data_IF_502470302129
#
_entry.id   IF_502470302129
#
_cell.length_a   1.000
_cell.length_b   1.000
_cell.length_c   1.000
_cell.angle_alpha   90.00
_cell.angle_beta   90.00
_cell.angle_gamma   90.00
#
_symmetry.space_group_name_H-M   'P 1'
#
loop_
_entity.id
_entity.type
_entity.pdbx_description
1 polymer ?
#
# COMPACT_ATOMS: atom_id res chain seq x y z
N UNK A 1 4.87 2.60 4.42
CA UNK A 1 4.82 3.08 5.08
C UNK A 1 4.96 4.94 4.50
N UNK A 2 3.46 5.51 4.48
CA UNK A 2 3.69 6.82 3.64
C UNK A 2 4.50 8.03 4.85
N UNK A 3 5.63 8.79 4.78
CA UNK A 3 5.97 9.73 5.05
C UNK A 3 4.66 10.92 4.67
N UNK A 4 4.40 10.71 5.84
CA UNK A 4 3.17 12.20 5.63
C UNK A 4 3.47 13.43 6.32
N UNK A 5 3.92 14.32 5.14
CA UNK A 5 4.90 15.47 5.20
C UNK A 5 4.01 16.32 5.28
N UNK A 6 3.21 16.74 6.32
CA UNK A 6 2.00 17.60 6.27
C UNK A 6 2.85 19.20 5.59
N UNK A 7 2.49 19.46 4.57
CA UNK A 7 3.30 20.78 3.55
C UNK A 7 2.18 21.63 3.90
N UNK A 8 2.07 22.39 5.46
CA UNK A 8 1.01 23.33 5.47
C UNK A 8 1.56 24.37 4.83
N UNK A 9 0.34 25.02 3.96
CA UNK A 9 0.07 26.32 3.21
C UNK A 9 -0.58 27.16 4.40
N UNK A 10 0.22 28.07 5.40
CA UNK A 10 -0.26 29.21 6.01
C UNK A 10 -0.58 30.39 5.82
N UNK A 11 -2.15 31.11 6.30
CA UNK A 11 -2.30 32.13 6.03
C UNK A 11 -1.56 33.61 7.23
N UNK A 12 -1.27 34.13 6.84
CA UNK A 12 -0.43 34.81 7.74
C UNK A 12 -1.34 36.22 8.60
N UNK A 13 -1.38 35.91 9.59
CA UNK A 13 -2.53 36.37 10.63
C UNK A 13 -1.64 38.13 11.39
N UNK A 14 -2.83 39.31 10.90
CA UNK A 14 -1.73 39.77 12.07
C UNK A 14 -2.65 40.55 12.48
N UNK A 15 -1.69 40.57 13.85
CA UNK A 15 -2.41 41.12 15.36
C UNK A 15 -1.83 42.44 16.30
N UNK A 16 -2.40 43.81 16.30
CA UNK A 16 -2.52 44.56 16.95
C UNK A 16 -1.40 44.27 17.87
N UNK A 17 -0.05 45.16 18.75
CA UNK A 17 0.43 45.20 19.94
C UNK A 17 -0.43 46.04 20.93
N UNK A 18 -1.00 45.82 22.07
CA UNK A 18 -1.19 46.33 22.59
C UNK A 18 -0.61 46.61 23.64
N UNK A 19 0.10 47.89 24.28
CA UNK A 19 1.01 48.39 25.22
C UNK A 19 2.71 48.74 24.43
N UNK A 20 2.87 48.46 23.54
CA UNK A 20 4.00 49.10 22.33
C UNK A 20 3.28 50.00 22.16
N UNK A 21 4.31 51.67 22.50
CA UNK A 21 3.94 52.96 22.06
C UNK A 21 4.43 52.90 20.97
N UNK A 22 3.60 52.28 19.70
CA UNK A 22 3.60 52.40 17.85
C UNK A 22 3.44 53.44 17.10
N UNK A 23 2.81 54.61 18.13
CA UNK A 23 2.54 55.59 17.50
C UNK A 23 3.44 56.64 17.83
N UNK A 24 4.29 56.51 18.43
CA UNK A 24 5.55 58.13 19.06
C UNK A 24 7.09 57.22 18.55
N UNK A 25 7.13 55.49 18.85
CA UNK A 25 8.02 55.38 18.83
C UNK A 25 8.89 54.31 17.08
N UNK A 26 9.91 54.88 16.90
CA UNK A 26 10.74 54.00 15.86
C UNK A 26 10.03 51.75 16.03
N UNK A 27 9.95 51.32 14.77
CA UNK A 27 9.80 49.69 15.05
C UNK A 27 11.27 49.38 15.74
N UNK A 28 12.31 49.89 15.00
CA UNK A 28 13.71 49.44 15.48
C UNK A 28 13.93 49.39 16.83
N UNK A 29 13.58 50.69 17.56
CA UNK A 29 13.53 50.79 19.05
C UNK A 29 12.73 49.65 19.77
N UNK A 30 11.68 48.96 19.07
CA UNK A 30 11.06 47.73 20.15
C UNK A 30 11.75 47.13 19.86
N UNK A 31 12.09 45.91 20.81
CA UNK A 31 12.97 45.21 21.73
C UNK A 31 11.97 43.89 20.62
N UNK A 32 12.62 42.65 19.85
CA UNK A 32 12.42 41.35 19.67
C UNK A 32 12.33 40.51 21.24
N UNK A 33 12.89 40.46 22.07
CA UNK A 33 12.52 39.88 23.41
C UNK A 33 11.73 40.55 24.08
N UNK A 34 10.71 41.44 23.75
CA UNK A 34 9.44 41.81 24.65
C UNK A 34 9.01 41.05 25.08
N UNK A 35 8.25 40.74 25.57
CA UNK A 35 6.89 39.67 26.65
C UNK A 35 5.80 39.83 25.89
N UNK A 36 5.47 41.15 25.42
CA UNK A 36 4.43 40.94 24.50
C UNK A 36 4.07 40.30 23.15
N UNK A 37 5.53 40.71 22.50
CA UNK A 37 5.65 39.95 21.06
C UNK A 37 5.52 38.61 21.17
N UNK A 38 6.44 38.10 21.83
CA UNK A 38 6.62 37.06 22.73
C UNK A 38 5.27 35.88 22.46
N UNK A 39 3.86 36.50 23.18
CA UNK A 39 3.03 36.06 23.52
C UNK A 39 2.17 36.09 22.26
N UNK A 40 1.75 37.23 21.66
CA UNK A 40 1.06 37.35 19.95
C UNK A 40 1.87 36.63 19.08
N UNK A 41 3.02 36.08 19.13
CA UNK A 41 3.47 34.97 18.33
C UNK A 41 3.72 33.85 18.73
N UNK A 42 3.33 33.36 19.88
CA UNK A 42 2.89 31.75 20.41
C UNK A 42 1.39 31.60 20.29
N UNK A 43 0.88 33.15 20.12
CA UNK A 43 -1.06 32.90 19.65
C UNK A 43 -1.16 32.60 18.42
N UNK A 44 -0.38 33.16 17.60
CA UNK A 44 -0.01 33.20 16.04
C UNK A 44 -0.05 31.83 15.38
N UNK A 45 0.81 31.07 15.94
CA UNK A 45 1.75 29.73 15.79
C UNK A 45 0.51 28.87 16.27
N UNK A 46 0.09 28.66 17.42
CA UNK A 46 -0.80 27.79 18.28
C UNK A 46 -2.33 27.74 17.49
N UNK A 47 -2.40 29.18 17.05
CA UNK A 47 -3.93 29.18 15.89
C UNK A 47 -3.78 28.68 14.71
N UNK A 48 -2.55 28.55 14.42
CA UNK A 48 -1.99 28.31 12.59
C UNK A 48 -2.31 26.57 12.89
N UNK A 49 -1.48 26.29 13.87
CA UNK A 49 -1.44 25.02 14.15
C UNK A 49 -2.97 24.52 14.50
N UNK A 50 -3.67 24.90 15.09
CA UNK A 50 -5.09 24.85 15.63
C UNK A 50 -5.68 24.46 13.85
N UNK A 51 -5.53 25.76 13.36
CA UNK A 51 -6.56 25.61 11.80
C UNK A 51 -6.35 24.58 10.81
N UNK A 52 -4.75 23.71 10.80
CA UNK A 52 -4.52 23.03 10.48
C UNK A 52 -5.18 21.55 10.79
N UNK A 53 -5.19 21.46 12.02
CA UNK A 53 -6.16 20.08 12.15
C UNK A 53 -7.80 20.24 12.08
N UNK A 54 -7.50 18.68 11.20
CA UNK A 54 -8.94 18.10 10.86
C UNK A 54 -10.09 18.17 11.96
N UNK A 55 -11.61 18.24 11.49
CA UNK A 55 -12.27 18.40 12.42
C UNK A 55 -12.33 17.05 13.64
N UNK A 56 -12.20 16.14 13.54
CA UNK A 56 -12.19 14.80 14.04
C UNK A 56 -11.02 15.26 15.32
N UNK A 57 -9.79 15.69 14.79
CA UNK A 57 -8.51 16.16 15.41
C UNK A 57 -8.63 17.69 16.60
N UNK A 58 -9.45 18.23 16.11
CA UNK A 58 -10.31 19.66 17.45
C UNK A 58 -10.83 18.72 17.88
N UNK A 59 -12.03 18.12 17.61
CA UNK A 59 -13.11 17.31 18.59
C UNK A 59 -12.58 16.40 19.46
N UNK A 60 -11.43 16.54 19.45
CA UNK A 60 -10.47 15.83 20.59
C UNK A 60 -10.50 16.76 21.82
N UNK A 61 -10.16 18.18 21.50
CA UNK A 61 -9.81 19.44 22.71
C UNK A 61 -11.40 20.05 22.89
N UNK A 62 -11.40 20.48 24.24
CA UNK A 62 -12.27 21.01 24.44
C UNK A 62 -12.80 22.29 23.69
N UNK A 63 -12.27 23.11 23.34
CA UNK A 63 -11.79 24.58 22.43
C UNK A 63 -10.09 24.66 22.27
N UNK A 64 -10.05 25.61 21.72
CA UNK A 64 -8.70 26.45 21.23
C UNK A 64 -7.92 26.62 22.61
N UNK A 65 -8.16 26.82 23.60
CA UNK A 65 -8.45 27.25 25.15
C UNK A 65 -7.07 25.97 25.58
N UNK A 66 -8.03 24.89 25.38
CA UNK A 66 -7.80 23.68 26.13
C UNK A 66 -6.45 23.16 25.39
N UNK A 67 -6.25 23.26 23.59
CA UNK A 67 -5.52 22.68 22.98
C UNK A 67 -4.23 23.52 23.25
N UNK A 68 -4.42 25.11 23.35
CA UNK A 68 -2.95 25.75 24.08
C UNK A 68 -2.63 25.37 25.38
N UNK A 69 -3.33 25.16 26.40
CA UNK A 69 -2.75 24.15 27.66
C UNK A 69 -2.50 22.83 27.45
N UNK A 70 -2.55 22.21 26.88
CA UNK A 70 -2.44 20.71 26.76
C UNK A 70 -1.15 20.27 25.74
N UNK A 71 -0.73 21.24 24.65
CA UNK A 71 0.49 21.04 23.62
C UNK A 71 1.57 21.68 24.59
N UNK A 72 1.59 23.12 25.58
CA UNK A 72 2.79 23.06 25.84
C UNK A 72 3.86 23.91 25.26
N UNK A 73 3.26 25.03 24.12
CA UNK A 73 3.65 25.74 23.23
C UNK A 73 5.34 26.86 24.14
N UNK A 74 6.33 26.29 23.88
CA UNK A 74 6.98 27.52 24.21
C UNK A 74 8.01 27.99 23.30
N UNK A 75 8.12 29.46 23.64
CA UNK A 75 8.92 30.02 22.64
C UNK A 75 10.39 30.78 23.59
N UNK A 76 11.59 30.60 22.77
CA UNK A 76 12.15 31.27 23.13
C UNK A 76 12.99 32.03 21.95
N UNK A 77 13.45 33.93 22.13
CA UNK A 77 13.50 34.78 21.26
C UNK A 77 14.94 33.70 20.85
N UNK A 78 15.95 34.28 19.90
CA UNK A 78 16.77 33.58 19.17
C UNK A 78 17.80 34.92 19.01
N UNK A 79 17.93 35.53 18.20
CA UNK A 79 18.19 36.71 17.89
C UNK A 79 17.17 37.64 16.58
N UNK A 80 17.57 38.61 16.19
CA UNK A 80 17.11 39.49 15.29
C UNK A 80 17.84 39.45 14.14
N UNK A 81 17.04 39.52 12.64
CA UNK A 81 17.73 38.77 11.33
C UNK A 81 17.58 40.03 10.40
N UNK A 82 18.03 40.30 10.07
CA UNK A 82 17.67 41.72 8.62
C UNK A 82 16.91 40.34 7.58
N UNK A 83 15.93 41.28 7.19
CA UNK A 83 15.45 40.15 5.64
C UNK A 83 16.32 39.82 4.95
N UNK A 84 15.90 38.74 4.83
CA UNK A 84 16.50 37.85 3.87
C UNK A 84 16.31 38.07 2.74
N UNK A 85 17.26 38.52 1.29
CA UNK A 85 16.19 39.23 0.11
C UNK A 85 15.66 38.23 -0.86
N UNK A 86 15.39 36.94 -0.56
CA UNK A 86 14.53 35.85 -1.13
C UNK A 86 13.20 36.06 -1.50
N UNK A 87 12.67 37.10 -1.69
CA UNK A 87 11.11 37.67 -1.73
C UNK A 87 11.70 38.61 -2.05
N UNK A 88 11.64 39.21 -3.50
CA UNK A 88 12.19 40.73 -4.26
C UNK A 88 10.57 41.60 -3.69
N UNK A 89 10.80 42.22 -3.32
CA UNK A 89 9.90 43.30 -3.63
C UNK A 89 9.09 43.81 -2.52
N UNK A 90 8.85 43.58 -1.22
CA UNK A 90 8.20 43.73 -0.22
C UNK A 90 8.82 43.78 0.82
N UNK A 91 9.91 44.11 1.59
CA UNK A 91 10.32 43.70 2.72
C UNK A 91 11.50 44.75 3.71
N UNK A 92 12.23 45.90 2.31
CA UNK A 92 12.83 46.97 2.65
C UNK A 92 12.14 48.13 2.99
N UNK A 93 11.66 48.50 4.23
CA UNK A 93 10.91 49.56 5.03
C UNK A 93 11.15 50.00 5.97
N UNK A 94 11.34 51.54 6.42
CA UNK A 94 11.99 51.68 7.90
C UNK A 94 10.99 51.58 8.84
N UNK A 95 9.57 50.47 8.85
CA UNK A 95 9.07 50.27 9.53
C UNK A 95 8.81 49.02 9.13
N UNK A 96 9.97 48.17 9.14
CA UNK A 96 9.70 46.39 9.33
C UNK A 96 11.13 46.29 9.92
N UNK A 97 10.84 45.80 11.24
CA UNK A 97 11.84 44.22 11.85
C UNK A 97 11.40 42.91 12.02
N UNK A 98 12.56 42.17 11.87
CA UNK A 98 12.34 41.13 12.19
C UNK A 98 13.21 40.02 13.50
N UNK A 99 12.27 39.17 13.65
CA UNK A 99 12.49 38.29 14.77
C UNK A 99 12.44 36.75 15.11
N UNK A 100 13.15 36.38 15.26
CA UNK A 100 13.32 34.88 14.81
C UNK A 100 13.52 34.44 16.03
N UNK A 101 12.02 33.32 16.82
CA UNK A 101 12.09 32.83 17.31
C UNK A 101 12.14 31.15 17.39
N UNK A 102 12.75 30.50 18.29
CA UNK A 102 12.80 28.90 18.27
C UNK A 102 11.75 29.07 18.97
N UNK A 103 10.67 27.80 18.57
CA UNK A 103 9.72 26.92 19.17
C UNK A 103 9.50 25.57 19.85
N UNK A 104 9.18 25.20 20.79
CA UNK A 104 8.90 24.18 21.01
C UNK A 104 7.73 23.61 21.55
N UNK A 105 7.48 22.81 20.89
CA UNK A 105 6.03 22.32 21.37
C UNK A 105 6.05 20.62 21.41
N UNK A 106 5.27 20.54 22.72
CA UNK A 106 4.95 18.50 23.19
C UNK A 106 3.60 18.64 22.28
N UNK A 107 3.28 18.72 21.39
CA UNK A 107 2.33 18.24 21.10
C UNK A 107 1.77 17.27 21.26
N UNK A 108 0.45 17.16 21.72
CA UNK A 108 -0.85 15.70 21.82
C UNK A 108 -0.61 14.93 20.43
N UNK A 109 -0.43 16.01 19.46
CA UNK A 109 -0.33 15.58 17.81
C UNK A 109 0.54 14.49 17.56
N UNK A 110 1.57 14.09 18.19
CA UNK A 110 3.10 13.54 17.42
C UNK A 110 3.09 12.59 18.56
N UNK A 111 2.77 11.30 18.28
CA UNK A 111 3.26 9.93 19.14
C UNK A 111 4.74 9.70 20.12
N UNK A 112 4.28 11.01 20.66
CA UNK A 112 5.67 11.10 21.69
C UNK A 112 6.74 11.69 21.15
N UNK A 113 6.79 12.89 20.38
CA UNK A 113 7.90 13.58 19.46
C UNK A 113 8.06 15.01 19.67
N UNK A 114 8.49 15.32 20.72
CA UNK A 114 8.95 16.97 20.74
C UNK A 114 8.85 17.44 19.05
N UNK A 115 8.80 18.93 19.35
CA UNK A 115 8.99 19.67 18.17
C UNK A 115 9.77 20.73 18.44
N UNK A 116 11.17 20.67 17.96
CA UNK A 116 11.63 22.22 17.64
C UNK A 116 12.63 22.55 16.75
N UNK A 117 11.70 23.49 16.22
CA UNK A 117 11.68 24.38 15.18
C UNK A 117 11.83 25.93 15.45
N UNK A 118 12.24 26.42 14.02
CA UNK A 118 12.27 28.47 14.32
C UNK A 118 11.63 29.28 13.02
N UNK A 119 10.97 29.92 13.63
CA UNK A 119 10.09 31.00 13.11
C UNK A 119 10.30 32.01 12.84
N UNK A 120 10.48 32.85 11.52
CA UNK A 120 10.37 33.93 11.85
C UNK A 120 9.34 35.19 11.99
N UNK A 121 8.97 36.55 12.87
CA UNK A 121 8.05 37.27 13.06
C UNK A 121 8.37 38.29 12.06
N UNK A 122 7.54 39.03 11.46
CA UNK A 122 7.44 40.14 11.26
C UNK A 122 6.83 41.38 12.00
N UNK A 123 7.44 42.46 12.60
CA UNK A 123 7.14 43.78 13.08
C UNK A 123 6.95 44.50 12.26
N UNK A 124 5.52 45.27 11.69
CA UNK A 124 5.26 46.68 10.87
C UNK A 124 4.59 47.07 11.82
N UNK A 125 4.13 48.80 11.21
CA UNK A 125 2.91 49.24 11.77
C UNK A 125 2.12 49.63 10.66
N UNK A 126 0.82 49.50 11.32
CA UNK A 126 -0.12 49.67 10.50
C UNK A 126 -0.32 51.30 10.14
N UNK A 127 -1.51 51.50 9.06
CA UNK A 127 -1.99 53.08 8.46
C UNK A 127 -2.01 53.90 9.41
N UNK A 128 -2.72 53.66 10.79
CA UNK A 128 -3.05 54.33 12.11
C UNK A 128 -1.91 54.30 13.46
N UNK A 129 -1.26 53.96 12.40
CA UNK A 129 0.49 54.11 13.51
C UNK A 129 0.62 52.54 14.52
N UNK A 130 -0.11 52.26 14.59
CA UNK A 130 -0.02 50.64 15.43
C UNK A 130 0.69 49.88 15.38
N UNK A 131 1.50 49.65 15.98
CA UNK A 131 2.73 48.39 15.79
C UNK A 131 1.71 46.99 15.96
N UNK A 132 1.74 46.44 14.87
CA UNK A 132 1.60 44.84 14.38
C UNK A 132 2.52 43.65 14.23
N UNK A 133 2.47 42.36 14.48
CA UNK A 133 3.05 41.25 14.39
C UNK A 133 2.40 40.06 13.19
N UNK A 134 3.55 39.62 12.55
CA UNK A 134 2.98 38.70 11.51
C UNK A 134 3.92 37.60 11.89
N UNK A 135 3.34 36.31 11.53
CA UNK A 135 4.64 35.26 12.10
C UNK A 135 4.13 34.79 10.81
N UNK A 136 6.17 34.20 10.52
CA UNK A 136 6.01 33.28 9.12
C UNK A 136 6.30 32.24 9.63
N UNK A 137 5.80 31.23 9.64
CA UNK A 137 5.85 29.76 9.98
C UNK A 137 6.78 29.07 8.90
N UNK A 138 8.31 29.01 8.91
CA UNK A 138 8.56 28.26 7.93
C UNK A 138 8.02 27.11 7.50
N UNK A 139 7.99 26.12 6.73
CA UNK A 139 7.83 25.20 6.95
C UNK A 139 8.12 23.87 8.01
N UNK A 140 6.87 23.63 8.58
CA UNK A 140 7.34 23.04 10.23
C UNK A 140 7.94 21.34 9.67
N UNK A 141 9.25 21.70 9.66
CA UNK A 141 10.03 20.18 9.32
C UNK A 141 9.85 19.95 10.80
N UNK A 142 9.25 18.42 11.08
CA UNK A 142 9.44 17.94 12.42
C UNK A 142 10.62 17.27 12.59
N UNK A 143 11.80 17.95 12.94
CA UNK A 143 13.24 17.88 12.44
C UNK A 143 13.72 17.22 13.97
N UNK A 144 13.99 15.89 14.13
CA UNK A 144 14.59 14.99 15.06
C UNK A 144 13.93 14.96 16.18
N UNK A 145 13.03 13.87 16.36
CA UNK A 145 12.73 13.29 17.28
C UNK A 145 13.91 12.45 18.33
N UNK A 146 13.98 13.28 19.42
CA UNK A 146 14.52 12.53 20.49
C UNK A 146 13.39 11.42 21.26
N UNK A 147 13.69 9.99 21.07
CA UNK A 147 12.47 9.22 21.74
C UNK A 147 12.10 9.36 23.24
N UNK A 148 10.69 9.84 23.81
CA UNK A 148 10.62 10.07 25.13
C UNK A 148 9.03 9.40 25.27
N UNK A 149 9.41 8.51 25.88
CA UNK A 149 7.98 7.76 26.33
C UNK A 149 6.80 8.75 26.03
N UNK A 150 5.92 8.34 25.31
CA UNK A 150 4.69 9.36 25.04
C UNK A 150 3.74 9.36 26.59
N UNK A 151 3.22 10.66 26.50
CA UNK A 151 2.64 10.96 27.43
C UNK A 151 1.06 10.21 27.67
N UNK A 152 0.27 10.44 28.32
CA UNK A 152 -1.06 9.71 28.86
C UNK A 152 -1.54 10.21 27.50
N UNK A 153 -1.59 11.65 27.54
CA UNK A 153 -2.68 12.49 26.74
C UNK A 153 -2.26 12.55 25.20
N UNK A 154 -0.93 11.71 24.61
CA UNK A 154 -0.63 11.79 23.71
C UNK A 154 -0.75 10.61 23.40
N UNK A 155 -1.21 9.45 24.30
CA UNK A 155 -1.57 8.11 24.05
C UNK A 155 -3.09 8.11 24.15
N UNK A 156 -3.78 8.81 24.56
CA UNK A 156 -5.16 9.17 24.19
C UNK A 156 -5.55 9.61 23.09
N UNK A 157 -5.11 10.56 22.49
CA UNK A 157 -5.25 11.31 21.41
C UNK A 157 -5.14 10.21 20.05
N UNK A 158 -3.60 9.65 20.18
CA UNK A 158 -3.34 8.42 18.90
C UNK A 158 -4.52 7.05 18.89
N UNK A 159 -5.09 6.80 20.30
CA UNK A 159 -6.52 5.63 20.19
C UNK A 159 -7.50 6.42 19.55
N UNK A 160 -7.41 8.08 19.61
CA UNK A 160 -8.90 8.49 19.37
C UNK A 160 -8.93 8.55 17.76
N UNK A 161 -7.59 9.01 17.37
CA UNK A 161 -7.52 9.59 15.78
C UNK A 161 -7.28 8.00 15.48
N UNK A 162 -6.52 7.07 15.43
CA UNK A 162 -5.94 5.99 15.29
C UNK A 162 -6.12 5.18 15.17
N UNK A 163 -7.31 4.51 16.51
CA UNK A 163 -7.12 3.75 17.02
C UNK A 163 -8.22 2.73 16.68
N UNK A 164 -9.62 2.58 15.88
CA UNK A 164 -10.50 2.88 15.13
C UNK A 164 -10.13 2.14 13.79
N UNK A 165 -9.13 2.29 13.20
CA UNK A 165 -8.08 2.04 11.51
C UNK A 165 -7.24 1.00 12.38
N UNK A 166 -6.10 0.74 13.47
CA UNK A 166 -5.49 0.12 14.25
C UNK A 166 -6.52 -1.33 14.19
N UNK A 167 -7.87 -0.86 14.99
CA UNK A 167 -8.70 -2.42 15.63
C UNK A 167 -8.94 -2.82 14.06
N UNK A 168 -9.32 -1.76 13.25
CA UNK A 168 -9.61 -2.71 12.12
C UNK A 168 -8.70 -3.04 11.25
N UNK A 169 -7.55 -2.46 11.54
CA UNK A 169 -6.47 -3.52 10.24
C UNK A 169 -6.13 -4.70 11.16
N UNK A 170 -6.01 -4.76 12.90
CA UNK A 170 -5.93 -6.17 13.59
C UNK A 170 -6.99 -6.85 13.03
N UNK A 171 -7.80 -6.50 13.20
CA UNK A 171 -8.86 -7.43 12.86
C UNK A 171 -8.91 -8.51 11.44
N UNK A 172 -8.05 -7.20 10.35
CA UNK A 172 -8.46 -7.62 9.23
C UNK A 172 -7.12 -8.72 8.96
N UNK A 173 -6.24 -8.21 9.61
CA UNK A 173 -5.06 -9.32 10.40
C UNK A 173 -5.43 -10.44 10.39
N UNK A 174 -5.86 -10.48 11.17
CA UNK A 174 -6.47 -11.67 12.33
C UNK A 174 -7.38 -12.71 11.49
N UNK A 175 -8.36 -12.17 10.95
CA UNK A 175 -8.54 -13.00 9.96
C UNK A 175 -8.14 -13.90 8.52
N UNK A 176 -7.33 -12.77 8.16
CA UNK A 176 -6.03 -13.12 7.23
C UNK A 176 -5.27 -14.47 7.61
N UNK A 177 -5.24 -14.33 8.92
CA UNK A 177 -4.08 -15.06 9.58
C UNK A 177 -4.60 -16.45 9.65
N UNK A 178 -6.27 -16.36 10.39
CA UNK A 178 -7.09 -17.83 10.40
C UNK A 178 -7.24 -18.04 8.95
N UNK A 179 -7.11 -18.01 7.95
CA UNK A 179 -7.60 -18.07 6.75
C UNK A 179 -6.59 -19.01 6.17
N UNK A 180 -5.28 -18.33 6.52
CA UNK A 180 -3.89 -18.71 5.61
C UNK A 180 -3.33 -20.01 6.35
N UNK A 181 -4.30 -19.98 7.83
CA UNK A 181 -3.60 -21.64 8.74
C UNK A 181 -4.49 -22.50 8.31
N UNK A 182 -5.99 -22.29 7.90
CA UNK A 182 -6.78 -22.93 7.23
C UNK A 182 -6.43 -23.97 5.62
N UNK A 183 -5.60 -22.68 4.70
CA UNK A 183 -5.37 -23.25 3.31
C UNK A 183 -4.10 -23.91 3.32
N UNK A 184 -3.13 -23.52 4.40
CA UNK A 184 -2.10 -24.66 4.62
C UNK A 184 -2.49 -26.02 4.67
N UNK A 185 -3.46 -26.51 5.43
CA UNK A 185 -3.91 -27.43 5.57
C UNK A 185 -4.53 -28.22 5.16
N UNK A 186 -4.93 -27.88 3.65
CA UNK A 186 -5.75 -28.28 2.31
C UNK A 186 -4.82 -29.37 1.97
N UNK A 187 -5.53 -30.35 1.94
CA UNK A 187 -4.68 -31.52 1.39
C UNK A 187 -4.28 -31.42 -0.28
N UNK A 188 -2.89 -31.73 -0.79
CA UNK A 188 -2.81 -31.63 -2.46
C UNK A 188 -3.75 -32.15 -3.32
N UNK A 189 -4.34 -33.19 -2.78
CA UNK A 189 -5.52 -34.21 -3.91
C UNK A 189 -6.26 -33.38 -3.88
N UNK A 190 -6.79 -32.18 -3.04
CA UNK A 190 -8.16 -31.49 -3.09
C UNK A 190 -7.91 -30.31 -3.78
N UNK A 191 -6.65 -30.29 -4.78
CA UNK A 191 -6.41 -29.14 -5.64
C UNK A 191 -6.67 -29.96 -7.12
N UNK A 192 -7.15 -29.36 -7.83
CA UNK A 192 -7.40 -29.60 -9.11
C UNK A 192 -7.46 -28.95 -10.30
N UNK A 193 -6.91 -29.48 -11.40
CA UNK A 193 -6.60 -28.88 -12.84
C UNK A 193 -8.19 -28.17 -13.00
N UNK A 194 -8.11 -26.89 -13.72
CA UNK A 194 -9.65 -26.72 -13.91
C UNK A 194 -9.17 -26.02 -15.59
N UNK A 195 -10.23 -25.94 -16.46
CA UNK A 195 -9.95 -25.06 -17.45
C UNK A 195 -10.40 -23.46 -17.40
N UNK A 196 -9.86 -22.52 -18.34
CA UNK A 196 -10.41 -21.14 -18.28
C UNK A 196 -11.85 -21.21 -18.63
N UNK A 197 -12.62 -21.94 -18.92
CA UNK A 197 -14.56 -21.62 -18.98
C UNK A 197 -14.88 -22.17 -17.71
N UNK A 198 -14.28 -23.44 -17.15
CA UNK A 198 -14.58 -23.86 -15.52
C UNK A 198 -14.93 -22.59 -15.02
N UNK A 199 -13.53 -21.51 -14.55
CA UNK A 199 -13.51 -20.38 -14.34
C UNK A 199 -14.30 -18.88 -14.30
N UNK A 200 -14.55 -19.18 -15.63
CA UNK A 200 -15.69 -17.96 -15.93
C UNK A 200 -16.84 -18.38 -15.48
N UNK A 201 -16.93 -19.38 -15.76
CA UNK A 201 -18.52 -20.03 -15.09
C UNK A 201 -18.81 -19.85 -13.25
N UNK A 202 -17.70 -20.46 -12.89
CA UNK A 202 -17.43 -20.08 -11.23
C UNK A 202 -17.59 -18.54 -11.07
N UNK A 203 -16.86 -18.23 -11.72
CA UNK A 203 -16.89 -16.56 -11.46
C UNK A 203 -18.23 -16.04 -11.17
N UNK A 204 -18.62 -16.31 -12.08
CA UNK A 204 -20.58 -15.53 -12.63
C UNK A 204 -21.23 -16.26 -11.60
N UNK A 205 -21.23 -17.30 -11.54
CA UNK A 205 -21.96 -18.59 -10.55
C UNK A 205 -21.96 -17.64 -8.80
N UNK A 206 -20.80 -16.98 -8.94
CA UNK A 206 -20.47 -16.67 -7.37
C UNK A 206 -20.43 -15.46 -7.62
N UNK A 207 -20.50 -14.58 -8.25
CA UNK A 207 -21.16 -12.73 -8.54
C UNK A 207 -23.08 -12.26 -9.32
N UNK A 208 -23.62 -13.20 -8.43
CA UNK A 208 -24.74 -12.33 -9.13
C UNK A 208 -25.42 -10.94 -9.41
N UNK A 209 -24.40 -9.93 -9.01
CA UNK A 209 -24.76 -8.81 -9.07
C UNK A 209 -24.11 -8.20 -10.58
N UNK A 210 -23.34 -9.18 -11.25
CA UNK A 210 -23.17 -9.06 -12.57
C UNK A 210 -24.33 -8.55 -13.56
N UNK A 211 -24.45 -7.75 -14.82
CA UNK A 211 -25.44 -7.53 -15.43
C UNK A 211 -25.52 -8.89 -16.74
N UNK A 212 -26.25 -8.86 -16.91
CA UNK A 212 -26.59 -9.91 -18.11
C UNK A 212 -25.25 -9.55 -19.33
N UNK A 213 -25.39 -8.10 -19.47
CA UNK A 213 -24.36 -8.00 -20.78
C UNK A 213 -23.33 -8.36 -20.12
N UNK A 214 -22.96 -8.58 -19.03
CA UNK A 214 -21.01 -8.93 -18.46
C UNK A 214 -21.36 -10.32 -18.34
N UNK A 215 -22.20 -11.01 -17.69
CA UNK A 215 -22.54 -12.54 -17.67
C UNK A 215 -22.40 -12.95 -19.47
N UNK A 216 -23.18 -12.59 -20.12
CA UNK A 216 -22.46 -12.77 -21.81
C UNK A 216 -21.33 -12.77 -22.46
N UNK A 217 -20.69 -11.49 -22.17
CA UNK A 217 -19.53 -10.93 -22.54
C UNK A 217 -18.49 -12.03 -22.26
N UNK A 218 -18.50 -12.48 -20.66
CA UNK A 218 -17.40 -13.11 -20.48
C UNK A 218 -17.93 -15.16 -21.15
N UNK A 219 -18.88 -15.47 -20.86
CA UNK A 219 -19.18 -16.94 -21.23
C UNK A 219 -19.55 -17.11 -22.81
N UNK A 220 -20.15 -15.76 -23.43
CA UNK A 220 -19.93 -16.29 -24.97
C UNK A 220 -19.25 -15.29 -25.86
N UNK A 221 -18.51 -15.85 -26.76
CA UNK A 221 -17.83 -16.09 -27.79
C UNK A 221 -18.70 -15.18 -28.98
N UNK A 222 -20.20 -15.75 -28.94
CA UNK A 222 -20.67 -15.31 -29.82
C UNK A 222 -21.44 -14.12 -29.79
N UNK A 223 -21.66 -14.35 -28.89
CA UNK A 223 -22.08 -12.53 -27.91
C UNK A 223 -21.32 -11.13 -28.46
N UNK A 224 -19.95 -11.73 -28.11
CA UNK A 224 -18.81 -10.21 -28.08
C UNK A 224 -18.83 -10.16 -29.36
N UNK A 225 -18.59 -11.29 -30.33
CA UNK A 225 -18.43 -11.16 -32.09
C UNK A 225 -19.41 -10.63 -32.60
N UNK A 226 -20.77 -10.25 -31.81
CA UNK A 226 -21.97 -10.25 -32.93
C UNK A 226 -21.82 -8.31 -33.04
N UNK A 227 -21.88 -7.70 -33.66
CA UNK A 227 -22.37 -6.57 -34.04
C UNK A 227 -23.60 -5.92 -33.86
N UNK A 228 -24.57 -7.21 -34.03
CA UNK A 228 -26.19 -6.83 -34.05
C UNK A 228 -26.71 -7.00 -32.82
N UNK A 229 -27.61 -5.66 -32.32
CA UNK A 229 -28.51 -5.88 -30.93
C UNK A 229 -29.17 -7.18 -31.01
N UNK A 230 -30.05 -6.99 -32.26
CA UNK A 230 -30.91 -8.42 -31.84
C UNK A 230 -30.48 -9.02 -31.76
N UNK A 231 -29.08 -9.72 -32.95
CA UNK A 231 -28.99 -10.80 -32.00
C UNK A 231 -28.31 -11.19 -31.00
N UNK A 232 -27.93 -10.15 -30.52
CA UNK A 232 -27.25 -10.05 -28.92
C UNK A 232 -28.33 -10.02 -28.28
N UNK A 233 -29.68 -9.75 -28.29
CA UNK A 233 -30.75 -9.77 -27.28
C UNK A 233 -31.58 -11.66 -27.51
N UNK A 234 -31.38 -11.64 -28.81
CA UNK A 234 -31.83 -13.33 -28.77
C UNK A 234 -30.83 -14.65 -28.15
N UNK A 235 -29.38 -14.04 -28.22
CA UNK A 235 -28.67 -14.72 -27.21
C UNK A 235 -28.79 -14.82 -26.36
N UNK A 236 -29.41 -13.41 -25.63
CA UNK A 236 -29.28 -13.20 -24.42
C UNK A 236 -30.40 -14.16 -23.97
N UNK A 237 -31.84 -14.13 -24.45
CA UNK A 237 -32.92 -15.18 -24.44
C UNK A 237 -32.95 -16.57 -24.40
N UNK A 238 -32.09 -16.90 -26.01
CA UNK A 238 -31.58 -18.31 -25.88
C UNK A 238 -30.79 -19.06 -24.96
N UNK A 239 -29.41 -18.04 -24.37
CA UNK A 239 -28.21 -19.04 -24.20
C UNK A 239 -27.99 -18.97 -22.54
N UNK A 240 -28.07 -17.52 -22.28
CA UNK A 240 -27.86 -17.16 -20.95
C UNK A 240 -28.29 -18.31 -20.00
N UNK A 241 -30.03 -18.94 -20.06
CA UNK A 241 -30.47 -19.53 -19.04
C UNK A 241 -29.42 -20.92 -18.79
N UNK A 242 -29.29 -21.66 -20.16
CA UNK A 242 -28.27 -22.51 -20.48
C UNK A 242 -26.68 -22.26 -19.61
N UNK A 243 -26.25 -21.12 -19.79
CA UNK A 243 -24.90 -20.57 -19.18
C UNK A 243 -24.92 -20.70 -17.75
N UNK A 244 -25.74 -19.95 -17.11
CA UNK A 244 -26.43 -19.80 -15.75
C UNK A 244 -26.31 -21.25 -15.06
N UNK A 245 -26.81 -22.15 -15.96
CA UNK A 245 -27.44 -23.69 -15.36
C UNK A 245 -25.97 -24.02 -15.29
N UNK A 246 -25.13 -23.94 -16.08
CA UNK A 246 -23.72 -24.62 -16.52
C UNK A 246 -22.94 -23.63 -15.02
N UNK A 247 -22.89 -22.42 -14.93
CA UNK A 247 -22.42 -22.15 -14.34
C UNK A 247 -22.46 -22.10 -12.15
N UNK A 248 -23.82 -22.80 -12.22
CA UNK A 248 -23.88 -23.43 -11.02
C UNK A 248 -23.39 -24.41 -10.79
N UNK A 249 -22.59 -25.71 -11.79
CA UNK A 249 -22.21 -26.48 -11.74
C UNK A 249 -21.19 -26.38 -10.65
N UNK A 250 -20.60 -25.26 -11.18
CA UNK A 250 -18.66 -24.82 -10.63
C UNK A 250 -18.59 -23.64 -9.78
N UNK A 251 -19.86 -23.85 -8.83
CA UNK A 251 -19.39 -22.45 -7.77
C UNK A 251 -19.10 -23.31 -6.80
N UNK A 252 -18.62 -23.89 -6.30
CA UNK A 252 -17.78 -25.04 -5.68
C UNK A 252 -15.91 -24.92 -6.16
N UNK A 253 -15.84 -24.33 -7.18
CA UNK A 253 -14.13 -24.31 -7.51
C UNK A 253 -13.71 -23.24 -7.08
N UNK A 254 -12.66 -23.86 -5.97
CA UNK A 254 -11.67 -22.94 -5.09
C UNK A 254 -10.30 -23.55 -5.06
N UNK A 255 -9.86 -24.81 -4.52
CA UNK A 255 -8.46 -25.43 -5.04
C UNK A 255 -8.21 -25.48 -6.26
N UNK A 256 -6.90 -24.96 -6.56
CA UNK A 256 -6.57 -24.70 -8.58
C UNK A 256 -5.35 -24.93 -8.56
N UNK A 257 -4.73 -26.15 -9.75
CA UNK A 257 -3.79 -25.80 -10.08
C UNK A 257 -3.56 -25.14 -11.49
N UNK A 258 -2.64 -24.65 -11.72
CA UNK A 258 -1.83 -23.66 -12.51
C UNK A 258 -0.92 -23.79 -13.29
N UNK A 259 -0.75 -24.23 -14.57
CA UNK A 259 0.67 -24.90 -15.00
C UNK A 259 1.57 -23.32 -15.29
N UNK A 260 2.44 -23.39 -14.52
CA UNK A 260 3.14 -21.76 -15.52
C UNK A 260 4.51 -22.41 -16.20
N UNK A 261 4.81 -22.63 -17.46
CA UNK A 261 6.30 -22.87 -17.77
C UNK A 261 6.85 -21.63 -18.77
N UNK A 262 8.35 -21.85 -18.87
CA UNK A 262 9.06 -21.19 -20.31
C UNK A 262 8.65 -21.55 -21.44
N UNK A 263 8.16 -22.89 -21.78
CA UNK A 263 8.41 -23.64 -22.90
C UNK A 263 6.97 -23.14 -23.63
N UNK A 264 6.53 -23.41 -25.12
CA UNK A 264 5.21 -22.59 -25.84
C UNK A 264 4.32 -24.40 -25.60
N UNK A 265 5.03 -25.69 -25.33
CA UNK A 265 4.75 -26.52 -25.34
C UNK A 265 3.83 -26.99 -24.03
N UNK A 266 2.59 -27.24 -23.80
CA UNK A 266 2.21 -28.25 -22.34
C UNK A 266 3.22 -29.03 -22.12
N UNK A 267 3.90 -29.60 -20.62
CA UNK A 267 4.67 -30.61 -20.24
C UNK A 267 3.46 -31.65 -20.25
N UNK A 268 3.86 -33.36 -20.76
CA UNK A 268 3.23 -34.30 -21.26
C UNK A 268 2.75 -34.69 -19.68
N UNK A 269 1.38 -35.52 -19.46
CA UNK A 269 0.67 -35.55 -18.85
C UNK A 269 -0.25 -34.86 -17.83
N UNK A 270 -0.11 -33.82 -18.19
CA UNK A 270 -1.36 -32.44 -17.80
C UNK A 270 -1.97 -32.45 -19.14
N UNK A 271 -3.80 -32.02 -17.84
CA UNK A 271 -4.48 -32.01 -19.12
C UNK A 271 -4.68 -31.28 -19.80
N UNK A 272 -5.36 -31.57 -21.34
CA UNK A 272 -5.21 -30.67 -22.25
C UNK A 272 -5.89 -29.25 -22.11
N UNK A 273 -6.68 -28.98 -21.52
CA UNK A 273 -7.86 -28.11 -21.08
C UNK A 273 -7.51 -27.16 -19.59
N UNK A 274 -6.41 -27.72 -18.71
CA UNK A 274 -5.74 -27.09 -17.83
C UNK A 274 -5.35 -25.53 -17.96
N UNK A 275 -5.64 -25.12 -17.09
CA UNK A 275 -5.19 -23.45 -17.19
C UNK A 275 -3.03 -23.30 -17.31
N UNK A 276 -2.84 -22.96 -18.36
CA UNK A 276 -1.47 -23.09 -18.70
C UNK A 276 -0.95 -21.54 -19.13
N UNK A 277 0.20 -21.16 -18.58
CA UNK A 277 0.39 -19.79 -18.77
C UNK A 277 1.50 -19.93 -19.03
N UNK A 278 1.73 -19.13 -20.87
CA UNK A 278 3.37 -19.51 -21.47
C UNK A 278 3.47 -17.92 -20.90
N UNK A 279 4.13 -17.84 -19.86
CA UNK A 279 4.85 -16.44 -19.49
C UNK A 279 6.48 -16.96 -19.64
N UNK A 280 7.05 -15.95 -20.60
CA UNK A 280 8.21 -15.44 -20.31
C UNK A 280 8.09 -14.36 -19.40
N UNK A 281 8.63 -14.63 -18.12
CA UNK A 281 8.32 -13.79 -16.98
C UNK A 281 8.95 -12.06 -17.71
N UNK A 282 8.52 -11.25 -18.13
CA UNK A 282 8.87 -9.75 -18.96
C UNK A 282 8.36 -8.93 -18.02
N UNK A 283 7.20 -8.97 -17.47
CA UNK A 283 6.74 -7.98 -16.81
C UNK A 283 6.35 -8.49 -15.31
N UNK A 284 7.30 -9.91 -14.63
CA UNK A 284 7.73 -9.95 -13.70
C UNK A 284 9.25 -10.06 -13.61
N UNK A 285 9.49 -8.75 -12.81
CA UNK A 285 11.19 -8.45 -12.37
C UNK A 285 12.06 -9.51 -12.03
N UNK A 286 11.46 -11.05 -12.58
CA UNK A 286 11.90 -11.91 -12.19
C UNK A 286 12.52 -13.38 -13.47
N UNK A 287 13.33 -13.61 -13.67
CA UNK A 287 13.60 -14.53 -14.33
C UNK A 287 13.33 -15.63 -13.47
N UNK A 288 13.39 -17.10 -14.36
CA UNK A 288 13.03 -18.34 -13.20
C UNK A 288 14.56 -18.74 -12.66
N UNK A 289 14.42 -18.88 -11.60
CA UNK A 289 16.10 -19.16 -10.79
C UNK A 289 16.16 -20.00 -9.86
N UNK A 290 16.95 -21.00 -10.68
CA UNK A 290 17.45 -21.84 -9.49
C UNK A 290 18.00 -21.85 -8.40
N UNK A 291 17.56 -22.75 -7.44
CA UNK A 291 17.57 -22.80 -6.02
C UNK A 291 19.29 -22.60 -5.98
N UNK A 292 19.39 -21.44 -4.98
CA UNK A 292 20.96 -20.76 -5.03
C UNK A 292 22.04 -21.88 -4.09
N UNK A 293 21.80 -22.08 -2.97
CA UNK A 293 22.49 -22.76 -1.71
C UNK A 293 21.85 -24.08 -1.17
N UNK A 294 22.14 -25.07 -0.88
CA UNK A 294 22.46 -26.41 -0.77
C UNK A 294 22.66 -25.97 1.22
N UNK A 295 21.29 -25.86 2.09
CA UNK A 295 22.02 -25.59 3.45
C UNK A 295 22.39 -27.31 4.06
N UNK A 296 23.65 -27.36 4.75
CA UNK A 296 23.47 -28.60 4.96
C UNK A 296 22.83 -28.74 6.78
N UNK A 297 22.86 -27.98 7.23
CA UNK A 297 22.27 -27.92 8.25
C UNK A 297 20.89 -28.27 8.53
N UNK A 298 20.19 -27.76 7.66
CA UNK A 298 18.57 -28.03 7.47
C UNK A 298 18.56 -28.93 6.43
N UNK A 299 18.96 -29.45 5.60
CA UNK A 299 19.20 -29.67 4.32
C UNK A 299 18.38 -29.61 3.58
N UNK A 300 18.14 -28.65 3.07
CA UNK A 300 17.35 -27.30 1.95
C UNK A 300 17.72 -26.46 1.48
N UNK A 301 17.35 -26.69 0.24
CA UNK A 301 17.61 -25.32 -0.62
C UNK A 301 16.80 -24.32 -0.50
N UNK A 302 17.55 -23.02 -0.45
CA UNK A 302 16.38 -21.78 -0.30
C UNK A 302 16.64 -21.06 -1.76
N UNK A 303 15.19 -20.67 -1.45
CA UNK A 303 14.49 -20.33 -2.90
C UNK A 303 14.18 -18.77 -2.60
N UNK A 304 15.17 -17.62 -3.13
CA UNK A 304 15.14 -15.99 -2.82
C UNK A 304 14.38 -15.45 -3.75
N UNK A 305 14.31 -15.62 -5.19
CA UNK A 305 13.92 -15.34 -6.24
C UNK A 305 12.74 -16.27 -7.02
N UNK A 306 11.59 -15.97 -7.72
CA UNK A 306 10.89 -16.82 -8.35
C UNK A 306 10.17 -17.18 -7.67
N UNK A 307 9.57 -18.34 -8.18
CA UNK A 307 8.51 -19.52 -8.05
C UNK A 307 7.44 -19.17 -6.67
N UNK A 308 7.36 -17.40 -6.30
CA UNK A 308 6.53 -17.10 -5.51
C UNK A 308 7.39 -16.69 -4.41
N UNK A 309 8.66 -16.53 -4.32
CA UNK A 309 9.38 -16.04 -2.78
C UNK A 309 9.78 -15.14 -2.84
N UNK A 310 9.84 -14.00 -4.13
CA UNK A 310 10.51 -12.70 -4.06
C UNK A 310 10.20 -11.71 -2.94
N UNK A 311 11.58 -11.25 -2.45
CA UNK A 311 11.29 -10.32 -1.43
C UNK A 311 10.97 -8.76 -1.73
N UNK A 312 10.94 -8.62 -3.00
CA UNK A 312 10.99 -6.91 -3.90
C UNK A 312 9.71 -6.62 -4.58
N UNK A 313 8.02 -6.29 -4.16
CA UNK A 313 7.44 -6.23 -5.22
C UNK A 313 6.06 -7.11 -4.62
N UNK A 314 4.98 -7.04 -5.54
CA UNK A 314 4.03 -8.12 -5.51
C UNK A 314 4.24 -9.22 -6.44
N UNK A 315 3.91 -10.66 -5.98
CA UNK A 315 3.54 -11.15 -6.90
C UNK A 315 2.22 -11.31 -7.67
N UNK A 316 2.62 -10.65 -8.79
CA UNK A 316 1.08 -10.98 -9.84
C UNK A 316 1.50 -12.13 -10.36
N UNK A 317 0.55 -13.13 -9.79
CA UNK A 317 0.47 -14.19 -11.10
C UNK A 317 -0.87 -13.63 -11.14
N UNK A 318 -0.96 -12.93 -12.78
CA UNK A 318 -2.18 -12.79 -13.47
C UNK A 318 -2.38 -13.81 -14.09
N UNK A 319 -2.70 -14.93 -12.86
CA UNK A 319 -3.31 -16.26 -13.57
C UNK A 319 -4.40 -16.51 -14.71
N UNK A 320 -4.92 -15.38 -14.68
CA UNK A 320 -5.82 -15.60 -16.05
C UNK A 320 -5.82 -14.05 -16.85
N UNK A 321 -4.89 -13.98 -17.45
CA UNK A 321 -5.30 -13.23 -19.29
C UNK A 321 -5.89 -14.17 -19.83
N UNK A 322 -7.43 -14.03 -19.49
CA UNK A 322 -8.46 -14.00 -20.21
C UNK A 322 -8.44 -13.34 -21.35
N UNK A 323 -7.39 -13.45 -22.43
CA UNK A 323 -6.87 -12.38 -23.35
C UNK A 323 -7.43 -11.07 -24.07
N UNK A 324 -6.99 -10.03 -23.62
CA UNK A 324 -6.76 -8.73 -24.27
C UNK A 324 -6.94 -7.77 -23.07
N UNK A 325 -5.32 -7.10 -22.70
CA UNK A 325 -4.81 -6.00 -22.49
C UNK A 325 -5.63 -4.87 -21.86
N UNK A 326 -6.97 -5.10 -21.40
CA UNK A 326 -7.57 -3.26 -21.18
C UNK A 326 -8.92 -3.88 -19.96
N UNK A 327 -9.18 -4.99 -20.16
CA UNK A 327 -10.33 -5.20 -18.73
C UNK A 327 -10.06 -6.82 -18.07
N UNK A 328 -9.00 -7.56 -17.74
CA UNK A 328 -8.74 -8.57 -17.76
C UNK A 328 -9.33 -9.06 -16.17
N UNK A 329 -10.38 -10.57 -15.88
CA UNK A 329 -10.65 -10.89 -15.02
C UNK A 329 -9.61 -11.86 -14.60
N UNK A 330 -8.33 -11.81 -13.16
CA UNK A 330 -7.51 -12.38 -13.06
C UNK A 330 -7.66 -12.77 -11.69
N UNK A 331 -7.22 -13.66 -11.44
CA UNK A 331 -6.89 -14.70 -10.15
C UNK A 331 -5.98 -14.00 -9.86
N UNK A 332 -5.75 -13.00 -8.36
CA UNK A 332 -4.21 -12.49 -7.94
C UNK A 332 -4.14 -13.03 -6.51
N UNK A 333 -2.68 -13.63 -6.37
CA UNK A 333 -2.19 -13.96 -4.92
C UNK A 333 -1.44 -12.64 -4.72
N UNK A 334 -1.85 -11.75 -3.73
CA UNK A 334 -1.20 -10.65 -2.80
C UNK A 334 -0.08 -11.18 -2.23
N UNK A 335 1.12 -10.56 -1.99
CA UNK A 335 2.24 -10.97 -1.26
C UNK A 335 1.93 -11.12 0.38
N UNK A 336 1.24 -11.12 0.91
CA UNK A 336 0.69 -11.24 2.20
C UNK A 336 0.16 -12.74 2.37
N UNK A 337 -0.60 -13.05 1.06
CA UNK A 337 -0.95 -14.37 0.75
C UNK A 337 -0.52 -15.60 0.05
N UNK A 338 0.98 -15.25 0.21
CA UNK A 338 1.72 -16.61 -0.23
C UNK A 338 2.06 -17.08 1.16
N UNK A 339 1.69 -18.41 0.89
CA UNK A 339 1.95 -19.50 2.23
C UNK A 339 2.87 -19.79 2.23
N UNK A 340 4.17 -19.99 1.36
CA UNK A 340 4.98 -20.99 1.11
C UNK A 340 6.63 -20.44 1.84
N UNK A 341 7.14 -21.27 2.91
CA UNK A 341 8.47 -21.43 3.29
C UNK A 341 9.17 -20.88 2.53
N UNK A 342 9.04 -21.30 1.08
CA UNK A 342 10.58 -20.68 0.35
C UNK A 342 11.51 -21.65 0.77
N UNK A 343 11.52 -22.66 0.60
CA UNK A 343 12.24 -23.86 1.03
C UNK A 343 11.90 -24.95 0.19
N UNK A 344 13.15 -25.80 -0.69
CA UNK A 344 12.88 -26.76 -1.73
C UNK A 344 13.66 -27.78 -0.92
N UNK A 345 13.19 -29.17 -0.23
CA UNK A 345 13.73 -30.08 0.80
C UNK A 345 13.69 -31.58 -0.23
N UNK A 346 15.20 -31.75 -0.49
CA UNK A 346 15.35 -33.40 -0.90
C UNK A 346 15.08 -34.20 -0.02
N UNK A 347 14.67 -35.31 -0.67
CA UNK A 347 13.89 -36.92 0.43
C UNK A 347 15.51 -37.04 0.99
N UNK A 348 16.47 -36.62 0.40
CA UNK A 348 17.90 -37.46 0.93
C UNK A 348 18.64 -36.35 0.45
N UNK A 349 20.74 -37.10 0.59
CA UNK A 349 21.93 -36.16 0.15
C UNK A 349 21.88 -36.63 -0.96
N UNK A 350 21.94 -37.94 -1.56
CA UNK A 350 21.56 -38.35 -3.35
C UNK A 350 20.46 -37.49 -4.04
N UNK A 351 19.52 -37.44 -3.73
CA UNK A 351 19.13 -36.14 -4.41
C UNK A 351 19.64 -34.90 -4.24
N UNK A 352 19.79 -34.25 -3.19
CA UNK A 352 20.58 -32.80 -2.93
C UNK A 352 21.67 -32.86 -3.85
N UNK A 353 22.15 -33.86 -3.92
CA UNK A 353 23.60 -33.99 -5.32
C UNK A 353 23.52 -34.01 -6.10
N UNK A 354 22.03 -34.67 -6.85
CA UNK A 354 21.79 -34.46 -8.23
C UNK A 354 21.21 -33.33 -8.50
N UNK A 355 20.61 -32.66 -7.30
CA UNK A 355 19.22 -31.31 -7.63
C UNK A 355 20.86 -30.21 -8.16
N UNK A 356 21.64 -30.32 -7.10
CA UNK A 356 22.63 -29.32 -6.93
C UNK A 356 23.86 -29.28 -8.23
N UNK A 357 23.76 -30.51 -8.92
CA UNK A 357 24.10 -30.72 -10.14
C UNK A 357 23.29 -30.16 -11.51
N UNK A 358 22.39 -30.15 -11.45
CA UNK A 358 21.38 -29.78 -12.39
C UNK A 358 21.16 -27.98 -12.56
N UNK A 359 20.85 -27.49 -11.11
CA UNK A 359 20.91 -26.00 -10.64
C UNK A 359 22.14 -25.54 -11.10
N UNK A 360 23.27 -26.04 -11.43
CA UNK A 360 24.62 -25.72 -11.73
C UNK A 360 24.98 -25.75 -13.05
N UNK A 361 24.19 -26.65 -14.22
CA UNK A 361 24.33 -26.75 -15.31
C UNK A 361 23.49 -26.20 -16.50
N UNK A 362 23.12 -24.79 -16.06
CA UNK A 362 23.29 -23.99 -16.61
C UNK A 362 21.91 -24.43 -17.80
N UNK A 363 21.91 -25.29 -18.27
CA UNK A 363 20.86 -25.77 -19.74
C UNK A 363 19.34 -26.97 -19.60
N UNK A 364 18.52 -26.35 -18.91
CA UNK A 364 17.47 -26.30 -18.46
C UNK A 364 16.37 -25.81 -18.61
N UNK A 365 14.82 -26.53 -19.21
CA UNK A 365 13.56 -25.71 -19.14
C UNK A 365 13.10 -25.94 -18.19
N UNK A 366 11.60 -25.29 -17.94
CA UNK A 366 11.22 -25.29 -16.60
C UNK A 366 9.82 -24.97 -16.55
N UNK A 367 9.13 -26.12 -15.73
CA UNK A 367 8.13 -25.63 -15.52
C UNK A 367 7.35 -26.13 -13.99
N UNK A 368 6.29 -25.22 -13.78
CA UNK A 368 5.81 -25.07 -12.18
C UNK A 368 4.39 -25.74 -12.31
N UNK A 369 3.68 -26.17 -10.93
CA UNK A 369 2.22 -25.99 -10.74
C UNK A 369 2.26 -26.03 -9.19
N UNK A 370 1.50 -24.64 -9.85
CA UNK A 370 1.21 -23.86 -8.71
C UNK A 370 -0.51 -23.91 -8.26
N UNK A 371 -0.32 -24.24 -6.74
CA UNK A 371 -1.29 -24.85 -5.80
C UNK A 371 -2.30 -23.36 -5.29
N UNK A 372 -3.20 -22.84 -5.94
CA UNK A 372 -3.81 -21.60 -5.20
C UNK A 372 -5.42 -22.05 -4.64
N UNK A 373 -5.46 -21.66 -3.79
CA UNK A 373 -6.47 -21.55 -2.85
C UNK A 373 -7.45 -20.03 -3.04
N UNK A 374 -8.59 -20.12 -3.55
CA UNK A 374 -9.27 -18.82 -3.84
C UNK A 374 -10.05 -18.74 -2.49
N UNK A 375 -9.80 -17.28 -1.81
CA UNK A 375 -10.16 -16.99 -0.93
C UNK A 375 -11.51 -16.59 -0.52
N UNK A 376 -12.14 -15.27 -1.36
CA UNK A 376 -13.76 -15.57 -2.03
C UNK A 376 -13.44 -14.71 -3.57
N UNK A 377 -14.72 -15.40 -4.24
CA UNK A 377 -14.84 -14.58 -5.83
C UNK A 377 -14.87 -13.78 -6.07
N UNK A 378 -14.76 -12.88 -4.65
CA UNK A 378 -15.42 -10.97 -5.26
C UNK A 378 -14.16 -10.29 -5.67
N UNK A 379 -14.89 -9.33 -6.46
CA UNK A 379 -14.30 -8.42 -6.98
C UNK A 379 -12.98 -7.71 -6.50
N UNK A 380 -12.05 -7.79 -6.62
CA UNK A 380 -10.78 -7.03 -5.49
C UNK A 380 -11.14 -5.78 -5.50
N UNK A 381 -11.00 -4.85 -4.72
CA UNK A 381 -10.69 -3.48 -4.84
C UNK A 381 -9.50 -2.63 -4.42
N UNK A 382 -8.60 -2.41 -5.94
CA UNK A 382 -7.53 -1.64 -5.48
C UNK A 382 -7.32 -0.11 -5.64
N UNK A 383 -6.77 0.36 -4.35
CA UNK A 383 -6.87 2.07 -4.78
C UNK A 383 -8.38 2.50 -4.89
N UNK A 384 -9.18 2.23 -4.20
CA UNK A 384 -10.86 1.93 -4.49
C UNK A 384 -11.24 1.93 -5.83
N UNK A 385 -10.57 1.70 -6.93
CA UNK A 385 -11.32 0.99 -8.62
C UNK A 385 -11.72 -0.45 -7.88
N UNK A 386 -13.01 -0.73 -8.08
CA UNK A 386 -13.24 -2.66 -8.30
C UNK A 386 -12.50 -3.31 -9.78
N UNK A 387 -11.57 -3.62 -9.15
CA UNK A 387 -11.19 -4.87 -10.27
C UNK A 387 -11.66 -6.08 -10.68
N UNK A 388 -12.26 -6.52 -11.89
CA UNK A 388 -12.57 -7.69 -12.04
C UNK A 388 -12.15 -9.16 -11.26
N UNK A 389 -10.90 -8.75 -10.31
CA UNK A 389 -10.22 -9.66 -10.12
C UNK A 389 -10.35 -10.77 -8.92
N UNK A 390 -9.61 -11.67 -8.11
CA UNK A 390 -10.09 -12.82 -7.55
C UNK A 390 -9.28 -12.78 -6.66
N UNK A 391 -9.20 -12.51 -5.28
CA UNK A 391 -7.89 -12.69 -4.12
C UNK A 391 -8.01 -14.25 -3.86
N UNK A 392 -6.56 -14.89 -3.72
CA UNK A 392 -6.42 -15.77 -3.65
C UNK A 392 -4.96 -16.04 -2.82
N UNK A 393 -4.82 -17.50 -2.37
CA UNK A 393 -3.26 -17.94 -1.43
C UNK A 393 -2.84 -18.68 -2.25
N UNK A 394 -1.64 -18.75 -2.43
CA UNK A 394 -0.43 -19.25 -2.40
C UNK A 394 -0.20 -20.50 -1.62
N UNK A 395 -0.37 -21.73 -1.84
CA UNK A 395 -0.37 -22.89 -0.84
C UNK A 395 1.00 -23.45 -0.67
N UNK A 396 1.19 -24.03 -2.28
CA UNK A 396 2.17 -24.74 -2.64
C UNK A 396 2.81 -25.08 -4.00
N UNK A 397 4.02 -25.02 -4.29
CA UNK A 397 4.59 -25.18 -5.76
C UNK A 397 5.10 -26.50 -5.99
N UNK A 398 4.90 -27.34 -7.28
CA UNK A 398 5.25 -28.04 -7.44
C UNK A 398 6.40 -27.73 -8.96
N UNK A 399 7.84 -27.61 -9.00
CA UNK A 399 8.61 -27.55 -9.47
C UNK A 399 9.25 -28.94 -10.66
N UNK A 400 9.09 -28.44 -11.67
CA UNK A 400 9.77 -29.36 -12.61
C UNK A 400 10.86 -29.09 -13.63
N UNK A 401 12.30 -29.83 -13.78
CA UNK A 401 12.86 -29.09 -14.46
C UNK A 401 13.38 -29.64 -15.67
N UNK A 402 13.02 -29.56 -17.18
CA UNK A 402 13.08 -30.65 -18.13
C UNK A 402 13.82 -30.41 -19.12
N UNK A 403 14.35 -31.53 -19.21
CA UNK A 403 15.84 -31.42 -20.59
C UNK A 403 15.17 -30.58 -21.96
N UNK A 404 16.49 -30.04 -22.33
CA UNK A 404 16.04 -28.76 -23.61
C UNK A 404 15.59 -29.48 -25.01
N UNK A 405 14.78 -30.95 -24.98
CA UNK A 405 14.27 -31.78 -25.66
C UNK A 405 12.75 -32.05 -25.30
N UNK A 406 12.55 -31.25 -24.04
CA UNK A 406 11.31 -31.24 -23.28
C UNK A 406 10.16 -32.80 -23.06
N UNK A 407 10.83 -33.35 -22.81
CA UNK A 407 10.19 -35.05 -22.88
C UNK A 407 10.46 -35.64 -21.66
N UNK A 408 11.18 -35.34 -20.85
CA UNK A 408 11.17 -36.05 -19.29
C UNK A 408 12.01 -34.81 -18.15
N UNK A 409 11.30 -35.14 -16.97
CA UNK A 409 12.10 -34.51 -16.23
C UNK A 409 12.96 -35.29 -15.49
N UNK A 410 14.21 -34.20 -15.49
CA UNK A 410 15.60 -34.11 -15.16
C UNK A 410 15.51 -34.15 -13.29
N UNK A 411 14.66 -33.49 -13.02
CA UNK A 411 14.03 -33.27 -11.45
C UNK A 411 12.65 -32.46 -11.28
N UNK A 412 12.32 -33.11 -10.16
CA UNK A 412 11.01 -32.52 -9.55
C UNK A 412 11.25 -32.25 -8.01
N UNK A 413 10.71 -31.24 -7.50
CA UNK A 413 10.73 -31.24 -5.84
C UNK A 413 9.65 -29.84 -5.74
N UNK A 414 9.25 -29.89 -4.46
CA UNK A 414 8.01 -29.03 -4.19
C UNK A 414 8.49 -27.69 -3.07
N UNK A 415 8.20 -26.60 -3.30
CA UNK A 415 7.94 -25.60 -2.58
C UNK A 415 6.95 -25.84 -1.32
N UNK A 416 7.13 -25.83 0.18
CA UNK A 416 6.22 -25.37 0.38
C UNK A 416 6.13 -23.92 1.29
#
# INVERSE_FOLDING_TARGET
>A
MKKNSLSLTVLAAALVLAGCDGKTQSIDVISCDNPQIKIKATENIAKSVWDSLTDKQKSFFKNYDDFVKQNHITLSFKHERKADSAIPGEYDGPDNKFCVFSYKALPVLNEGKGIDDEFTAKLSKADDGSAFIIAYPKEMKFAKSVDVEPTKEQSTFDEFVNGEQRREYVQQQSELSDKAKTYRTVPLSDYHYVSSEQLKLAYVANNPQLSDDEKMTLLSDMYRNSADQFTKNDLVKSDLPRLLAQAEKHQTVRYIKYIVSDTASKPAGIPVDAVYLNEHPSEVDGSFYLPEKYDFTHKTFSVEKGMGCEASGHLRYSGFNITSFSNAYAVIVPKENVLLDCKASPTDEAQAREWSKIFTGGNTSFYQIIYVAIDDWKPYRENGMVRNNVRSFLTHVDFHYIGINGTSDLISGQIN
#
